data_IF_421765582860
#
_entry.id   IF_421765582860
#
_cell.length_a   1.000
_cell.length_b   1.000
_cell.length_c   1.000
_cell.angle_alpha   90.00
_cell.angle_beta   90.00
_cell.angle_gamma   90.00
#
_symmetry.space_group_name_H-M   'P 1'
#
loop_
_entity.id
_entity.type
_entity.pdbx_description
1 polymer ?
#
# COMPACT_ATOMS: atom_id res chain seq x y z
N UNK A 1 7.90 -22.41 -39.28
CA UNK A 1 7.50 -22.62 -38.43
C UNK A 1 8.50 -21.81 -37.18
N UNK A 2 7.89 -21.46 -36.00
CA UNK A 2 8.55 -20.58 -35.62
C UNK A 2 9.01 -21.32 -34.20
N UNK A 3 10.33 -22.06 -33.61
CA UNK A 3 10.79 -22.73 -32.40
C UNK A 3 10.32 -21.15 -31.12
N UNK A 4 9.60 -22.20 -29.87
CA UNK A 4 9.46 -21.31 -29.33
C UNK A 4 10.88 -21.50 -28.29
N UNK A 5 11.93 -20.85 -28.01
CA UNK A 5 12.91 -20.91 -26.90
C UNK A 5 12.71 -20.96 -25.69
N UNK A 6 12.02 -21.85 -24.95
CA UNK A 6 12.19 -21.94 -23.59
C UNK A 6 13.28 -22.13 -22.78
N UNK A 7 13.96 -20.98 -22.17
CA UNK A 7 15.13 -20.77 -21.03
C UNK A 7 14.16 -21.35 -20.16
N UNK A 8 15.21 -21.97 -19.49
CA UNK A 8 14.89 -22.54 -18.08
C UNK A 8 15.03 -20.88 -16.85
N UNK A 9 14.21 -20.62 -15.98
CA UNK A 9 14.18 -19.22 -15.48
C UNK A 9 14.96 -19.92 -14.08
N UNK A 10 16.05 -20.10 -13.99
CA UNK A 10 16.97 -20.33 -12.94
C UNK A 10 16.66 -19.35 -11.61
N UNK A 11 15.76 -19.26 -11.01
CA UNK A 11 15.96 -18.83 -9.97
C UNK A 11 13.72 -18.95 -9.22
N UNK A 12 14.47 -19.46 -7.68
CA UNK A 12 12.81 -19.52 -7.15
C UNK A 12 12.22 -18.13 -7.46
N UNK A 13 10.66 -17.82 -7.68
CA UNK A 13 9.86 -16.22 -8.21
C UNK A 13 10.56 -15.41 -6.96
N UNK A 14 10.87 -14.75 -6.93
CA UNK A 14 10.95 -13.70 -5.96
C UNK A 14 9.22 -13.43 -4.98
N UNK A 15 9.24 -13.94 -4.37
CA UNK A 15 7.66 -13.37 -3.37
C UNK A 15 7.73 -11.72 -2.87
N UNK A 16 7.09 -11.07 -2.89
CA UNK A 16 7.01 -9.78 -2.50
C UNK A 16 5.84 -10.18 -1.40
N UNK A 17 6.31 -9.65 0.29
CA UNK A 17 5.62 -9.43 1.15
C UNK A 17 5.55 -7.98 1.50
N UNK A 18 4.34 -6.94 0.83
CA UNK A 18 4.22 -5.79 1.15
C UNK A 18 3.39 -5.44 2.22
N UNK A 19 3.53 -4.48 2.53
CA UNK A 19 2.95 -3.78 4.26
C UNK A 19 2.56 -2.44 4.26
N UNK A 20 1.70 -2.24 4.63
CA UNK A 20 1.44 -0.79 5.02
C UNK A 20 0.01 -0.79 6.41
N UNK A 21 0.67 0.03 7.38
CA UNK A 21 -0.29 0.77 8.56
C UNK A 21 -0.37 1.75 8.42
N UNK A 22 -2.00 1.64 8.94
CA UNK A 22 -2.50 3.45 8.74
C UNK A 22 -3.38 3.34 9.88
N UNK A 23 -2.68 4.63 10.55
CA UNK A 23 -4.07 4.77 11.80
C UNK A 23 -4.08 6.62 11.98
N UNK A 24 -5.76 6.80 11.77
CA UNK A 24 -6.20 8.38 12.09
C UNK A 24 -6.73 8.13 13.15
N UNK A 25 -6.25 9.16 14.17
CA UNK A 25 -6.48 9.72 15.32
C UNK A 25 -7.76 11.34 14.97
N UNK A 26 -8.64 11.57 15.84
CA UNK A 26 -8.79 12.72 15.66
C UNK A 26 -8.57 13.67 16.90
N UNK A 27 -8.04 14.60 16.86
CA UNK A 27 -7.37 16.03 17.36
C UNK A 27 -7.80 17.17 17.10
N UNK A 28 -7.46 18.14 18.02
CA UNK A 28 -7.39 19.80 17.92
C UNK A 28 -8.68 19.99 16.89
N UNK A 29 -10.42 19.09 16.80
CA UNK A 29 -11.55 19.22 16.07
C UNK A 29 -11.22 18.73 14.59
N UNK A 30 -10.13 18.10 14.26
CA UNK A 30 -9.63 17.26 13.08
C UNK A 30 -9.03 15.56 13.13
N UNK A 31 -9.42 15.22 11.67
CA UNK A 31 -8.95 13.47 11.27
C UNK A 31 -7.77 13.70 11.35
N UNK A 32 -6.33 13.34 11.96
CA UNK A 32 -4.90 13.65 11.33
C UNK A 32 -4.49 12.03 11.06
N UNK A 33 -3.52 12.22 9.93
CA UNK A 33 -2.55 10.73 10.31
C UNK A 33 -1.54 10.83 11.25
N UNK A 34 -1.96 9.42 12.16
CA UNK A 34 -1.16 9.74 13.25
C UNK A 34 -0.41 8.35 13.32
N UNK A 35 -0.48 6.84 12.64
CA UNK A 35 0.80 6.31 11.99
C UNK A 35 0.81 5.91 10.71
N UNK A 36 2.20 5.97 10.08
CA UNK A 36 2.23 5.33 8.87
C UNK A 36 3.37 4.47 8.55
N UNK A 37 2.88 2.99 8.65
CA UNK A 37 4.06 2.51 8.03
C UNK A 37 3.89 1.48 6.94
N UNK A 38 4.73 1.87 6.26
CA UNK A 38 4.83 1.15 4.27
C UNK A 38 5.97 0.28 3.95
N UNK A 39 6.07 -0.52 3.79
CA UNK A 39 7.42 -1.37 3.22
C UNK A 39 6.66 -1.52 1.25
N UNK A 40 8.27 -2.12 0.58
CA UNK A 40 7.87 -2.25 -0.96
C UNK A 40 6.96 -3.27 -0.81
N UNK A 41 5.89 -3.30 -1.63
CA UNK A 41 5.65 -2.49 -3.27
C UNK A 41 4.79 -1.39 -2.79
N UNK A 42 4.39 -1.13 -1.57
CA UNK A 42 3.12 -0.26 -1.11
C UNK A 42 3.84 1.05 -1.24
N UNK A 43 3.19 1.89 -1.26
CA UNK A 43 3.12 3.30 -0.81
C UNK A 43 1.81 4.09 -0.44
N UNK A 44 1.47 5.00 0.67
CA UNK A 44 0.17 5.51 0.87
C UNK A 44 0.03 7.37 0.28
N UNK A 45 -0.39 7.38 -0.25
CA UNK A 45 -0.45 8.49 -0.93
C UNK A 45 -1.75 9.68 -0.11
N UNK A 46 -1.39 10.64 0.42
CA UNK A 46 -2.48 11.81 1.01
C UNK A 46 -2.79 13.37 0.09
N UNK A 47 -3.51 13.13 -0.73
CA UNK A 47 -4.09 14.19 -1.56
C UNK A 47 -4.09 15.39 -0.79
N UNK A 48 -3.73 16.67 -0.93
CA UNK A 48 -3.90 17.71 -0.93
C UNK A 48 -5.27 18.74 -0.60
N UNK A 49 -6.04 17.83 0.02
CA UNK A 49 -7.34 18.43 0.09
C UNK A 49 -7.62 19.89 1.41
N UNK A 50 -8.99 20.39 1.43
CA UNK A 50 -9.34 21.08 2.36
C UNK A 50 -9.07 20.20 4.05
N UNK A 51 -8.99 21.38 5.02
CA UNK A 51 -9.04 20.55 6.31
C UNK A 51 -10.59 20.15 6.73
N UNK A 52 -11.44 20.96 5.90
CA UNK A 52 -12.74 20.54 6.08
C UNK A 52 -13.63 19.41 5.09
N UNK A 53 -12.84 18.85 4.53
CA UNK A 53 -12.63 17.80 3.62
C UNK A 53 -12.58 16.71 4.16
N UNK A 54 -13.26 15.31 3.78
CA UNK A 54 -12.67 13.36 4.23
C UNK A 54 -11.52 13.66 4.04
N UNK A 55 -10.56 12.75 4.63
CA UNK A 55 -9.26 12.88 4.70
C UNK A 55 -9.39 11.39 3.62
N UNK A 56 -8.80 11.37 2.33
CA UNK A 56 -8.24 10.33 1.62
C UNK A 56 -6.92 9.54 1.39
N UNK A 57 -7.13 8.45 1.98
CA UNK A 57 -6.06 8.19 1.21
C UNK A 57 -5.86 7.04 0.07
N UNK A 58 -4.77 7.24 -0.65
CA UNK A 58 -4.99 6.39 -1.88
C UNK A 58 -3.62 5.09 -2.01
N UNK A 59 -3.41 3.90 -2.08
CA UNK A 59 -2.80 2.90 -1.89
C UNK A 59 -2.16 2.82 -3.44
N UNK A 60 -1.14 2.39 -3.72
CA UNK A 60 -0.48 2.20 -5.18
C UNK A 60 0.79 1.53 -4.47
N UNK A 61 0.73 0.78 -5.66
CA UNK A 61 1.78 -0.17 -5.37
C UNK A 61 2.83 0.22 -7.04
N UNK A 62 3.93 0.39 -6.75
CA UNK A 62 5.21 0.83 -7.04
C UNK A 62 5.70 -0.53 -7.89
N UNK A 63 5.45 -1.65 -7.64
CA UNK A 63 5.93 -2.72 -8.89
C UNK A 63 5.23 -2.30 -10.60
N UNK A 64 5.87 -3.33 -10.70
CA UNK A 64 5.11 -3.42 -12.15
C UNK A 64 4.00 -4.54 -12.32
N UNK A 65 3.14 -4.92 -11.05
CA UNK A 65 2.46 -5.42 -11.11
C UNK A 65 2.64 -6.33 -9.89
N UNK A 66 1.46 -7.42 -9.59
CA UNK A 66 1.21 -8.28 -8.85
C UNK A 66 1.66 -9.45 -8.99
N UNK A 67 1.95 -11.03 -8.84
CA UNK A 67 2.13 -11.62 -9.76
C UNK A 67 1.61 -12.94 -8.82
N UNK A 68 1.55 -14.00 -9.36
CA UNK A 68 1.31 -15.36 -8.25
C UNK A 68 2.00 -15.55 -7.23
N UNK A 69 1.61 -15.37 -5.89
CA UNK A 69 2.39 -15.67 -4.37
C UNK A 69 2.82 -14.40 -4.18
N UNK A 70 2.64 -12.84 -4.58
CA UNK A 70 2.73 -12.04 -4.12
C UNK A 70 1.85 -11.99 -3.12
N UNK A 71 2.47 -11.18 -1.86
CA UNK A 71 1.49 -10.71 -0.37
C UNK A 71 1.36 -9.59 0.07
N UNK A 72 0.09 -8.69 -0.29
CA UNK A 72 0.04 -7.49 0.43
C UNK A 72 -1.08 -7.77 1.52
N UNK A 73 -0.87 -6.98 2.94
CA UNK A 73 -0.94 -6.95 4.09
C UNK A 73 -1.23 -5.33 4.20
N UNK A 74 -2.32 -5.14 4.51
CA UNK A 74 -3.07 -3.32 4.87
C UNK A 74 -3.80 -3.50 6.38
N UNK A 75 -3.43 -3.19 7.22
CA UNK A 75 -4.16 -2.56 8.22
C UNK A 75 -4.71 -0.79 8.66
N UNK A 76 -5.45 -0.71 8.62
CA UNK A 76 -6.54 0.38 8.95
C UNK A 76 -7.02 0.80 10.47
N UNK A 77 -6.19 1.14 11.11
CA UNK A 77 -6.91 2.26 12.48
C UNK A 77 -7.46 3.03 12.48
N UNK A 78 -8.92 3.65 13.70
CA UNK A 78 -9.42 4.89 13.54
C UNK A 78 -9.67 4.77 14.81
N UNK A 79 -8.98 6.02 15.17
CA UNK A 79 -9.76 6.37 16.25
C UNK A 79 -11.03 7.32 16.44
N UNK A 80 -11.37 7.69 17.62
CA UNK A 80 -13.11 7.75 18.15
C UNK A 80 -13.28 9.61 17.96
N UNK A 81 -14.09 10.16 17.10
CA UNK A 81 -14.30 11.78 17.54
C UNK A 81 -15.34 11.55 18.74
N UNK A 82 -14.09 12.03 19.77
CA UNK A 82 -14.65 12.45 21.28
C UNK A 82 -15.55 13.83 21.46
#
# INVERSE_FOLDING_TARGET
>A
MCAVNKRPVTGSPMQINGQGNIEFSYRDGRTNLFHLYQSDPIRVLFPNVSSEEIKLGIIVTTSGGLVGGDKISLALTFGEKT
#
